data_IF_392474894398
#
_entry.id   IF_392474894398
#
_cell.length_a   1.000
_cell.length_b   1.000
_cell.length_c   1.000
_cell.angle_alpha   90.00
_cell.angle_beta   90.00
_cell.angle_gamma   90.00
#
_symmetry.space_group_name_H-M   'P 1'
#
loop_
_entity.id
_entity.type
_entity.pdbx_description
1 polymer ?
#
# COMPACT_ATOMS: atom_id res chain seq x y z
N UNK A 1 -3.92 1.37 -10.05
CA UNK A 1 -2.77 0.98 -10.61
C UNK A 1 -1.34 1.29 -9.96
N UNK A 2 -1.37 1.78 -8.50
CA UNK A 2 0.10 1.81 -8.29
C UNK A 2 1.22 1.25 -8.43
N UNK A 3 2.19 1.77 -8.85
CA UNK A 3 3.54 1.00 -9.56
C UNK A 3 4.41 1.35 -8.38
N UNK A 4 5.88 0.65 -8.45
CA UNK A 4 7.01 0.80 -7.81
C UNK A 4 7.69 0.42 -8.99
N UNK A 5 8.67 1.56 -9.30
CA UNK A 5 9.64 1.19 -9.67
C UNK A 5 11.59 1.04 -9.43
N UNK A 6 12.05 0.44 -9.24
CA UNK A 6 13.66 0.51 -8.94
C UNK A 6 14.36 1.61 -9.40
N UNK A 7 15.03 2.44 -8.23
CA UNK A 7 15.89 3.42 -8.40
C UNK A 7 17.34 3.17 -7.78
N UNK A 8 18.28 2.57 -7.90
CA UNK A 8 19.32 2.39 -6.96
C UNK A 8 18.75 1.31 -5.62
N UNK A 9 18.74 1.51 -4.66
CA UNK A 9 18.37 0.95 -3.33
C UNK A 9 17.61 1.30 -3.11
N UNK A 10 16.37 1.89 -3.74
CA UNK A 10 15.02 2.68 -3.61
C UNK A 10 14.13 2.14 -4.73
N UNK A 11 13.03 2.37 -4.16
CA UNK A 11 11.73 2.18 -4.41
C UNK A 11 10.76 3.70 -4.96
N UNK A 12 10.52 4.26 -6.68
CA UNK A 12 9.68 5.31 -6.82
C UNK A 12 8.16 5.13 -6.76
N UNK A 13 7.49 5.19 -5.90
CA UNK A 13 6.51 4.67 -6.16
C UNK A 13 4.83 5.98 -6.61
N UNK A 14 4.37 5.46 -7.30
CA UNK A 14 3.30 6.55 -7.59
C UNK A 14 1.82 5.67 -7.79
N UNK A 15 0.76 5.94 -7.64
CA UNK A 15 -0.31 6.11 -8.27
C UNK A 15 -1.37 6.53 -6.54
N UNK A 16 -2.52 5.79 -6.83
CA UNK A 16 -3.61 6.48 -5.51
C UNK A 16 -4.06 5.01 -5.23
N UNK A 17 -4.92 4.87 -3.87
CA UNK A 17 -5.17 3.62 -3.01
C UNK A 17 -6.79 4.72 -2.92
N UNK A 18 -8.00 3.68 -2.79
CA UNK A 18 -9.00 4.47 -2.41
C UNK A 18 -9.76 3.39 -1.40
N UNK A 19 -10.35 3.87 -0.12
CA UNK A 19 -10.63 2.97 1.28
C UNK A 19 -9.66 2.39 2.23
N UNK A 20 -8.60 3.31 2.40
CA UNK A 20 -7.71 3.85 3.33
C UNK A 20 -8.42 4.03 4.58
N UNK A 21 -8.58 3.01 5.12
CA UNK A 21 -9.01 3.86 6.80
C UNK A 21 -7.68 3.88 7.19
N UNK A 22 -7.69 5.36 8.21
CA UNK A 22 -6.73 5.86 9.24
C UNK A 22 -5.79 6.33 8.12
N UNK A 23 -6.06 6.52 6.88
CA UNK A 23 -4.79 7.11 6.26
C UNK A 23 -4.44 8.69 6.52
N UNK A 24 -5.64 9.19 7.12
CA UNK A 24 -4.65 10.45 7.47
C UNK A 24 -4.02 10.91 9.11
N UNK A 25 -4.41 9.35 10.02
CA UNK A 25 -3.59 9.42 11.18
C UNK A 25 -2.47 7.93 11.50
N UNK A 26 -2.85 7.38 10.33
CA UNK A 26 -1.44 6.08 10.33
C UNK A 26 0.06 6.96 10.14
N UNK A 27 1.02 6.13 10.81
CA UNK A 27 2.42 6.67 10.26
C UNK A 27 2.98 6.29 9.38
N UNK A 28 2.13 4.74 8.80
CA UNK A 28 2.64 4.09 7.93
C UNK A 28 1.29 3.21 6.97
N UNK A 29 1.62 3.02 5.66
CA UNK A 29 1.04 2.40 4.73
C UNK A 29 1.51 1.36 4.74
N UNK A 30 0.93 0.00 4.81
CA UNK A 30 1.21 -1.27 4.54
C UNK A 30 0.85 -1.28 2.41
N UNK A 31 1.27 -0.79 1.99
CA UNK A 31 1.13 -0.84 0.35
C UNK A 31 1.49 -1.53 -0.32
N UNK A 32 0.49 -2.21 -1.06
CA UNK A 32 0.36 -3.29 -2.18
C UNK A 32 1.15 -2.31 -3.31
N UNK A 33 1.84 -2.65 -4.34
CA UNK A 33 2.59 -1.80 -5.46
C UNK A 33 2.81 -3.27 -6.49
N UNK A 34 2.58 -2.46 -7.70
CA UNK A 34 2.92 -3.47 -8.63
C UNK A 34 4.44 -2.85 -9.18
N UNK A 35 5.58 -3.76 -9.14
CA UNK A 35 6.56 -4.09 -9.59
C UNK A 35 6.94 -4.77 -10.79
N UNK A 36 6.08 -5.64 -11.31
CA UNK A 36 6.61 -6.41 -12.68
C UNK A 36 4.91 -6.16 -13.67
N UNK A 37 4.79 -5.65 -14.43
CA UNK A 37 3.83 -4.94 -15.11
C UNK A 37 3.50 -6.08 -16.11
N UNK A 38 4.61 -6.92 -16.54
CA UNK A 38 4.47 -7.57 -17.31
C UNK A 38 4.29 -9.22 -16.77
N UNK A 39 4.36 -9.46 -15.47
CA UNK A 39 3.77 -10.29 -14.83
C UNK A 39 2.60 -11.07 -14.62
N UNK A 40 2.11 -11.95 -14.41
CA UNK A 40 0.64 -12.50 -14.04
C UNK A 40 0.52 -11.83 -12.78
N UNK A 41 -1.30 -11.42 -12.89
CA UNK A 41 -1.42 -10.56 -11.97
C UNK A 41 -0.88 -10.52 -10.36
N UNK A 42 -0.76 -11.75 -9.82
CA UNK A 42 -1.17 -12.23 -8.76
C UNK A 42 0.50 -12.17 -8.22
N UNK A 43 1.52 -12.08 -9.22
CA UNK A 43 3.06 -12.57 -9.49
C UNK A 43 3.71 -11.48 -9.88
N UNK A 44 3.12 -10.21 -10.06
CA UNK A 44 3.64 -9.10 -10.39
C UNK A 44 3.66 -7.60 -8.46
N UNK A 45 3.29 -8.25 -7.77
CA UNK A 45 2.78 -7.69 -6.34
C UNK A 45 3.84 -7.19 -5.87
N UNK A 46 4.40 -6.13 -5.05
CA UNK A 46 5.16 -6.31 -3.80
C UNK A 46 4.43 -5.37 -3.02
N UNK A 47 5.01 -5.62 -1.24
CA UNK A 47 4.38 -4.92 -0.33
C UNK A 47 5.53 -4.32 0.24
N UNK A 48 5.27 -2.59 0.70
CA UNK A 48 6.33 -2.14 1.22
C UNK A 48 5.21 -0.90 2.42
N UNK A 49 6.55 -1.11 3.32
CA UNK A 49 5.93 -0.10 4.22
C UNK A 49 6.51 1.54 3.76
N UNK A 50 5.14 2.45 3.66
CA UNK A 50 5.26 3.85 3.08
C UNK A 50 5.18 4.45 4.55
N UNK A 51 6.34 5.18 4.55
CA UNK A 51 5.69 6.56 5.65
C UNK A 51 4.54 7.65 5.30
N UNK A 52 3.85 8.05 5.88
CA UNK A 52 2.71 9.01 5.80
C UNK A 52 3.41 10.35 6.07
N UNK A 53 4.46 10.39 6.58
CA UNK A 53 5.05 11.95 6.50
C UNK A 53 5.82 12.27 5.38
N UNK A 54 5.98 10.93 4.51
CA UNK A 54 6.75 11.45 2.98
C UNK A 54 5.49 12.97 2.46
N UNK A 55 7.07 13.85 2.20
CA UNK A 55 6.34 14.81 0.93
C UNK A 55 5.39 14.18 -0.06
N UNK A 56 5.68 13.27 -0.91
CA UNK A 56 4.96 12.63 -1.43
C UNK A 56 3.63 11.99 -1.39
N UNK A 57 3.45 11.52 -0.33
CA UNK A 57 2.36 11.10 0.05
C UNK A 57 0.92 11.86 0.59
N UNK A 58 -0.16 11.82 0.41
CA UNK A 58 -1.44 12.99 0.89
C UNK A 58 -2.39 12.18 0.88
N UNK A 59 -3.62 12.78 1.30
CA UNK A 59 -5.21 12.03 1.78
C UNK A 59 -5.71 12.71 1.68
N UNK A 60 -7.40 12.79 0.77
CA UNK A 60 -8.68 13.06 0.74
C UNK A 60 -9.14 12.45 1.82
N UNK A 61 -10.55 12.47 3.24
CA UNK A 61 -10.99 12.21 3.76
C UNK A 61 -12.85 11.97 2.75
N UNK A 62 -13.33 10.78 3.25
CA UNK A 62 -14.08 10.31 2.69
C UNK A 62 -15.51 9.88 3.91
N UNK A 63 -16.10 11.01 3.52
CA UNK A 63 -17.27 10.80 4.61
C UNK A 63 -18.49 9.79 4.28
N UNK A 64 -18.73 8.51 5.62
CA UNK A 64 -19.09 7.07 5.24
C UNK A 64 -20.49 7.55 5.77
N UNK A 65 -20.97 6.23 5.13
CA UNK A 65 -22.17 6.38 5.93
C UNK A 65 -22.58 5.63 7.62
N UNK A 66 -21.24 5.22 7.90
CA UNK A 66 -21.19 4.75 9.02
C UNK A 66 -20.32 6.21 10.32
N UNK A 67 -19.79 5.92 11.29
CA UNK A 67 -19.48 6.67 11.98
C UNK A 67 -17.98 6.53 12.08
N UNK A 68 -17.62 6.13 10.88
CA UNK A 68 -16.28 5.85 10.63
C UNK A 68 -16.02 6.37 9.07
N UNK A 69 -15.48 7.89 9.04
CA UNK A 69 -14.34 7.91 7.93
C UNK A 69 -13.22 7.42 7.31
N UNK A 70 -12.97 7.12 6.11
CA UNK A 70 -11.91 6.19 5.21
C UNK A 70 -11.17 7.57 4.38
N UNK A 71 -10.36 7.00 3.69
CA UNK A 71 -9.51 8.07 2.68
C UNK A 71 -9.20 7.52 1.38
N UNK A 72 -8.74 8.85 0.12
CA UNK A 72 -7.99 8.07 -0.93
C UNK A 72 -7.04 8.80 -0.31
N UNK A 73 -5.65 7.78 -0.72
CA UNK A 73 -4.82 7.76 -0.91
C UNK A 73 -3.89 8.17 -2.21
N UNK A 74 -2.74 9.11 -1.72
CA UNK A 74 -2.13 9.84 -3.01
C UNK A 74 -0.56 9.56 -2.89
N UNK A 75 0.09 8.97 -4.07
CA UNK A 75 1.78 8.88 -4.42
C UNK A 75 2.22 9.51 -5.35
N UNK A 76 3.01 10.26 -4.67
CA UNK A 76 3.93 11.24 -6.13
C UNK A 76 5.05 11.23 -5.93
N UNK A 77 5.91 9.97 -6.71
CA UNK A 77 7.26 10.03 -6.06
C UNK A 77 7.74 9.66 -4.96
N UNK A 78 6.99 8.95 -4.04
CA UNK A 78 7.22 8.74 -3.24
C UNK A 78 8.08 7.15 -3.17
N UNK A 79 10.08 7.82 -2.20
CA UNK A 79 10.99 6.95 -2.35
C UNK A 79 11.03 6.44 -1.32
N UNK A 80 10.83 4.95 -1.32
CA UNK A 80 11.03 3.84 0.06
C UNK A 80 12.08 2.96 -0.66
N UNK A 81 12.93 2.79 0.59
CA UNK A 81 14.08 2.28 1.01
C UNK A 81 13.73 1.02 0.87
N UNK A 82 14.95 -0.11 -0.21
CA UNK A 82 14.67 -1.80 -0.14
C UNK A 82 14.68 -2.53 1.21
N UNK A 83 14.82 -1.65 1.93
CA UNK A 83 14.57 -2.11 3.32
C UNK A 83 13.20 -2.05 4.36
N UNK A 84 12.42 -1.61 3.54
CA UNK A 84 10.88 -1.13 3.89
C UNK A 84 10.11 -2.55 3.21
N UNK A 85 10.96 -2.81 2.44
CA UNK A 85 9.97 -4.40 1.54
C UNK A 85 9.98 -5.07 2.46
N UNK A 86 8.43 -5.77 2.44
CA UNK A 86 8.25 -6.78 3.08
C UNK A 86 8.34 -7.80 2.45
N UNK A 87 8.81 -9.09 2.83
CA UNK A 87 9.20 -10.39 2.14
C UNK A 87 9.65 -9.67 0.67
N UNK A 88 9.92 -10.67 -0.49
CA UNK A 88 10.68 -10.30 -1.18
C UNK A 88 9.89 -9.97 -2.43
N UNK A 89 10.41 -9.46 -3.16
CA UNK A 89 9.86 -8.98 -4.42
C UNK A 89 8.88 -9.65 -5.54
N UNK A 90 7.71 -9.45 -5.95
CA UNK A 90 6.73 -10.31 -7.08
C UNK A 90 6.52 -11.50 -5.89
N UNK A 91 6.55 -10.98 -4.97
CA UNK A 91 5.82 -12.06 -3.44
C UNK A 91 4.97 -11.47 -2.64
N UNK A 92 4.21 -10.27 -3.13
CA UNK A 92 3.24 -9.73 -2.11
C UNK A 92 2.11 -10.46 -1.93
N UNK A 93 1.43 -10.76 -2.94
CA UNK A 93 0.11 -11.44 -3.23
C UNK A 93 -0.27 -12.60 -1.82
N UNK A 94 1.10 -13.47 -1.53
CA UNK A 94 0.87 -13.94 -0.45
C UNK A 94 0.71 -13.89 0.95
N UNK A 95 1.47 -12.44 1.12
CA UNK A 95 1.20 -11.59 2.16
C UNK A 95 0.02 -11.12 2.57
N UNK A 96 -0.86 -10.49 1.13
CA UNK A 96 -2.11 -9.88 1.18
C UNK A 96 -3.05 -10.98 1.37
N UNK A 97 -2.74 -12.06 1.43
CA UNK A 97 -3.71 -13.40 1.38
C UNK A 97 -3.85 -13.84 2.63
N UNK A 98 -2.99 -13.65 3.03
CA UNK A 98 -2.33 -14.21 4.63
C UNK A 98 -3.21 -13.23 5.84
N UNK A 99 -2.75 -11.70 5.49
CA UNK A 99 -3.48 -10.74 6.82
C UNK A 99 -4.74 -10.94 6.22
N UNK A 100 -5.55 -10.71 5.06
CA UNK A 100 -7.26 -11.37 4.43
C UNK A 100 -7.92 -12.56 5.44
N UNK A 101 -6.84 -12.93 5.09
CA UNK A 101 -7.61 -14.55 6.17
C UNK A 101 -7.71 -13.93 7.97
N UNK A 102 -6.74 -13.46 8.52
CA UNK A 102 -6.72 -12.90 10.08
C UNK A 102 -7.88 -12.22 10.01
N UNK A 103 -8.37 -11.21 8.91
CA UNK A 103 -9.54 -9.92 9.30
C UNK A 103 -10.26 -11.00 9.08
N UNK A 104 -10.71 -11.47 8.77
CA UNK A 104 -12.32 -12.61 8.29
C UNK A 104 -12.54 -12.88 10.21
N UNK A 105 -11.40 -13.01 10.58
CA UNK A 105 -11.95 -13.51 12.52
C UNK A 105 -12.23 -12.07 13.09
N UNK A 106 -11.23 -11.27 12.37
CA UNK A 106 -12.07 -10.09 13.41
C UNK A 106 -13.69 -9.64 13.22
N UNK A 107 -14.25 -10.09 11.40
CA UNK A 107 -15.30 -9.46 11.21
C UNK A 107 -16.23 -10.44 12.28
N UNK A 108 -15.92 -11.68 12.58
CA UNK A 108 -17.22 -12.06 12.88
C UNK A 108 -16.82 -11.76 14.70
N UNK A 109 -16.40 -11.85 15.11
CA UNK A 109 -15.97 -10.70 17.02
C UNK A 109 -17.30 -9.62 16.70
#
# INVERSE_FOLDING_TARGET
>A
KTRAVRDGDTYIVDGQKIWTTNGDTADWVWLAVRTDPGAPPHKGITMLLVPTSDPGYSCTLINTLASHDTTASYYENVRVPLTHRVGEENKGWRLITNQLNHERVTLAA
#
